data_IF_942937703830
#
_entry.id   IF_942937703830
#
_cell.length_a   1.000
_cell.length_b   1.000
_cell.length_c   1.000
_cell.angle_alpha   90.00
_cell.angle_beta   90.00
_cell.angle_gamma   90.00
#
_symmetry.space_group_name_H-M   'P 1'
#
loop_
_entity.id
_entity.type
_entity.pdbx_description
1 polymer ?
#
# COMPACT_ATOMS: atom_id res chain seq x y z
N UNK A 1 -14.29 17.76 1.88
CA UNK A 1 -13.65 16.46 1.17
C UNK A 1 -13.36 15.62 2.29
N UNK A 2 -13.46 14.05 2.12
CA UNK A 2 -13.19 12.72 2.93
C UNK A 2 -11.69 12.47 2.93
N UNK A 3 -11.13 13.52 3.60
CA UNK A 3 -9.10 12.98 4.25
C UNK A 3 -9.28 11.88 4.07
N UNK A 4 -10.01 11.07 5.00
CA UNK A 4 -10.09 9.31 4.98
C UNK A 4 -10.12 8.63 4.27
N UNK A 5 -10.81 8.88 3.21
CA UNK A 5 -10.59 7.70 1.62
C UNK A 5 -9.74 7.50 0.52
N UNK A 6 -9.36 8.83 0.34
CA UNK A 6 -8.04 9.37 -0.18
C UNK A 6 -6.98 8.51 0.19
N UNK A 7 -6.72 8.14 1.68
CA UNK A 7 -5.40 7.76 1.81
C UNK A 7 -5.58 6.53 1.96
N UNK A 8 -7.01 5.81 2.33
CA UNK A 8 -6.68 4.45 1.84
C UNK A 8 -6.62 3.56 0.81
N UNK A 9 -6.79 4.99 -0.31
CA UNK A 9 -6.93 4.32 -1.44
C UNK A 9 -5.54 4.29 -2.38
N UNK A 10 -4.78 5.14 -2.10
CA UNK A 10 -3.10 5.32 -1.87
C UNK A 10 -2.44 4.32 -1.18
N UNK A 11 -2.91 4.04 0.05
CA UNK A 11 -2.42 3.28 0.65
C UNK A 11 -2.69 1.88 0.46
N UNK A 12 -3.51 1.70 -0.56
CA UNK A 12 -4.31 0.29 -0.99
C UNK A 12 -2.58 0.29 -2.41
N UNK A 13 -3.15 1.72 -3.06
CA UNK A 13 -2.16 1.40 -4.14
C UNK A 13 -0.74 1.51 -4.14
N UNK A 14 -0.50 1.51 -2.78
CA UNK A 14 1.04 1.75 -2.16
C UNK A 14 1.89 0.45 -2.42
N UNK A 15 0.80 -0.54 -1.53
CA UNK A 15 0.73 -2.20 -1.00
C UNK A 15 1.19 -2.53 -2.54
N UNK A 16 0.16 -2.47 -3.34
CA UNK A 16 0.06 -3.15 -4.74
C UNK A 16 1.42 -2.81 -5.62
N UNK A 17 2.19 -1.78 -5.60
CA UNK A 17 3.22 -1.56 -5.92
C UNK A 17 4.41 -2.27 -5.35
N UNK A 18 4.30 -2.12 -4.10
CA UNK A 18 5.37 -3.22 -3.11
C UNK A 18 5.05 -5.12 -3.72
N UNK A 19 4.24 -5.39 -3.37
CA UNK A 19 3.66 -6.78 -3.52
C UNK A 19 4.10 -7.09 -4.89
N UNK A 20 4.15 -6.41 -5.89
CA UNK A 20 4.72 -6.65 -7.25
C UNK A 20 5.94 -6.55 -7.15
N UNK A 21 6.69 -5.45 -6.71
CA UNK A 21 7.74 -5.32 -7.35
C UNK A 21 8.77 -6.80 -6.48
N UNK A 22 8.13 -7.25 -5.10
CA UNK A 22 8.59 -8.42 -4.28
C UNK A 22 8.19 -9.43 -5.05
N UNK A 23 6.97 -9.85 -5.90
CA UNK A 23 6.82 -10.57 -7.52
C UNK A 23 8.07 -10.92 -8.18
N UNK A 24 8.27 -9.46 -8.21
CA UNK A 24 9.51 -9.51 -9.87
C UNK A 24 10.90 -9.73 -9.13
N UNK A 25 11.33 -9.50 -8.10
CA UNK A 25 12.26 -9.62 -7.54
C UNK A 25 12.52 -11.42 -7.35
N UNK A 26 11.40 -11.69 -6.66
CA UNK A 26 11.44 -13.61 -6.39
C UNK A 26 11.53 -14.10 -7.63
N UNK A 27 10.93 -13.11 -8.92
CA UNK A 27 11.22 -14.15 -10.46
C UNK A 27 12.65 -14.32 -11.34
N UNK A 28 13.39 -12.80 -10.51
CA UNK A 28 14.71 -12.54 -11.41
C UNK A 28 14.23 -11.90 -12.24
N UNK A 29 12.87 -10.96 -12.28
CA UNK A 29 12.54 -9.89 -13.30
C UNK A 29 13.11 -8.73 -12.82
N UNK A 30 12.70 -7.82 -13.68
CA UNK A 30 13.56 -6.23 -13.45
C UNK A 30 12.44 -5.62 -12.26
N UNK A 31 13.44 -5.31 -10.97
CA UNK A 31 12.62 -4.73 -10.18
C UNK A 31 11.75 -3.19 -10.29
N UNK A 32 10.28 -3.52 -9.98
CA UNK A 32 10.07 -2.18 -10.27
C UNK A 32 10.07 -0.73 -9.52
N UNK A 33 11.15 -1.08 -8.19
CA UNK A 33 10.94 -0.25 -7.74
C UNK A 33 12.63 0.18 -7.67
N UNK A 34 13.24 1.25 -7.62
CA UNK A 34 14.59 1.87 -7.80
C UNK A 34 15.14 1.42 -6.29
N UNK A 35 15.31 0.25 -5.63
CA UNK A 35 15.63 0.12 -4.19
C UNK A 35 17.01 0.78 -4.48
N UNK A 36 17.95 0.77 -4.64
CA UNK A 36 19.44 1.41 -4.99
C UNK A 36 19.42 3.09 -4.91
N UNK A 37 18.12 3.76 -5.37
CA UNK A 37 18.41 4.79 -5.61
C UNK A 37 17.32 5.47 -4.55
N UNK A 38 16.39 4.92 -3.95
CA UNK A 38 15.36 4.81 -2.44
C UNK A 38 16.82 4.93 -1.54
N UNK A 39 17.34 3.79 -1.27
CA UNK A 39 18.82 3.61 -0.35
C UNK A 39 19.61 4.71 -0.35
N UNK A 40 19.88 5.47 -1.48
CA UNK A 40 21.06 6.39 -1.58
C UNK A 40 19.84 7.44 -0.96
N UNK A 41 19.06 8.48 -1.55
CA UNK A 41 18.33 9.27 -1.53
C UNK A 41 17.00 9.45 0.04
N UNK A 42 17.00 8.53 0.64
CA UNK A 42 15.97 8.20 1.46
C UNK A 42 15.94 7.23 2.39
N UNK A 43 15.79 7.50 3.59
CA UNK A 43 15.67 6.36 4.52
C UNK A 43 14.07 5.65 5.23
N UNK A 44 14.09 4.97 5.63
CA UNK A 44 13.51 3.97 6.55
C UNK A 44 12.62 3.46 5.18
N UNK A 45 13.26 3.31 4.15
CA UNK A 45 11.74 2.70 3.17
C UNK A 45 11.35 1.12 3.98
N UNK A 46 12.38 -0.02 4.23
CA UNK A 46 12.04 -0.90 5.34
C UNK A 46 10.78 -0.54 5.87
N UNK A 47 10.47 0.41 7.26
CA UNK A 47 9.82 0.35 7.99
C UNK A 47 8.51 0.73 7.22
N UNK A 48 8.92 1.80 6.23
CA UNK A 48 7.49 2.23 5.27
C UNK A 48 6.90 1.09 4.51
N UNK A 49 7.25 0.36 3.71
CA UNK A 49 6.93 -0.94 3.68
C UNK A 49 6.05 -1.88 4.14
N UNK A 50 6.85 -2.33 5.84
CA UNK A 50 6.14 -2.85 6.39
C UNK A 50 4.98 -2.13 7.06
N UNK A 51 5.09 -0.58 7.33
CA UNK A 51 3.75 0.01 7.49
C UNK A 51 2.55 -0.44 6.35
N UNK A 52 3.19 -0.05 5.07
CA UNK A 52 2.25 -0.63 4.33
C UNK A 52 1.11 -1.97 4.55
N UNK A 53 2.30 -2.85 4.23
CA UNK A 53 2.03 -4.46 4.34
C UNK A 53 0.93 -4.93 5.83
N UNK A 54 1.33 -4.18 6.58
CA UNK A 54 0.40 -4.65 8.21
C UNK A 54 -0.57 -4.01 8.42
N UNK A 55 -1.39 -3.52 7.59
CA UNK A 55 -2.79 -3.13 7.69
C UNK A 55 -3.65 -4.35 7.09
N UNK A 56 -4.04 -5.49 7.54
CA UNK A 56 -4.56 -6.62 6.83
C UNK A 56 -5.49 -6.46 5.48
N UNK A 57 -5.44 -7.02 4.45
CA UNK A 57 -6.48 -7.36 4.03
C UNK A 57 -7.47 -7.83 4.07
N UNK A 58 -7.93 -7.89 5.07
CA UNK A 58 -9.08 -8.75 5.26
C UNK A 58 -10.40 -8.02 6.01
N UNK A 59 -10.71 -6.59 6.22
CA UNK A 59 -11.51 -5.50 6.65
C UNK A 59 -11.88 -4.13 6.01
N UNK A 60 -10.89 -4.10 4.58
CA UNK A 60 -10.79 -2.99 3.93
C UNK A 60 -11.82 -2.39 3.24
N UNK A 61 -12.90 -3.57 2.92
CA UNK A 61 -14.04 -3.63 2.42
C UNK A 61 -15.22 -3.04 3.04
N UNK A 62 -14.54 -2.79 4.35
CA UNK A 62 -15.66 -2.30 5.43
C UNK A 62 -14.97 -0.65 5.95
N UNK A 63 -15.61 0.17 5.54
CA UNK A 63 -15.42 1.69 6.03
C UNK A 63 -15.81 2.29 4.37
N UNK A 64 -17.17 2.28 3.95
CA UNK A 64 -17.92 3.14 3.10
C UNK A 64 -19.09 2.10 2.54
N UNK A 65 -20.10 2.22 4.01
CA UNK A 65 -21.63 1.92 3.76
C UNK A 65 -22.45 3.49 3.73
N UNK A 66 -22.68 3.60 2.62
CA UNK A 66 -23.50 4.86 2.56
C UNK A 66 -25.05 4.41 2.60
N UNK A 67 -25.74 4.78 3.63
CA UNK A 67 -27.34 4.81 3.97
C UNK A 67 -28.01 3.46 4.05
N UNK A 68 -27.43 2.92 5.63
CA UNK A 68 -28.52 2.23 6.35
C UNK A 68 -29.51 3.14 6.85
N UNK A 69 -30.61 3.78 6.35
CA UNK A 69 -31.95 4.14 6.73
C UNK A 69 -32.95 2.73 7.19
N UNK A 70 -33.30 3.15 9.01
CA UNK A 70 -34.35 2.22 9.36
C UNK A 70 -35.20 2.95 10.27
N UNK A 71 -36.32 3.05 9.85
CA UNK A 71 -37.36 3.91 9.80
C UNK A 71 -37.54 4.44 10.87
#
# INVERSE_FOLDING_TARGET
MRIGGDLATIKGLIKHVIERDDVARSRGEPAIIAHAFIAQHTGGYDAFAAAASISGALHAVVLARPGQAIG
#
